data_IF_764301889233
#
_entry.id   IF_764301889233
#
_cell.length_a   1.000
_cell.length_b   1.000
_cell.length_c   1.000
_cell.angle_alpha   90.00
_cell.angle_beta   90.00
_cell.angle_gamma   90.00
#
_symmetry.space_group_name_H-M   'P 1'
#
loop_
_entity.id
_entity.type
_entity.pdbx_description
1 polymer ?
#
# COMPACT_ATOMS: atom_id res chain seq x y z
N UNK A 1 37.30 7.23 3.80
CA UNK A 1 37.10 6.95 5.28
C UNK A 1 35.71 7.26 5.89
N UNK A 2 34.51 6.90 5.93
CA UNK A 2 33.69 7.80 6.73
C UNK A 2 32.60 7.03 7.04
N UNK A 3 33.19 5.65 7.56
CA UNK A 3 32.25 4.76 8.17
C UNK A 3 32.19 4.99 9.73
N UNK A 4 32.46 5.92 10.58
CA UNK A 4 32.05 6.31 12.02
C UNK A 4 30.72 7.06 12.33
N UNK A 5 30.21 7.56 11.27
CA UNK A 5 28.72 8.22 10.89
C UNK A 5 27.68 7.46 10.91
N UNK A 6 27.74 6.13 10.36
CA UNK A 6 26.60 5.20 9.40
C UNK A 6 26.32 4.45 10.84
N UNK A 7 27.28 4.03 11.84
CA UNK A 7 27.29 3.05 12.87
C UNK A 7 26.39 3.60 13.86
N UNK A 8 26.11 4.92 14.02
CA UNK A 8 25.20 5.51 15.01
C UNK A 8 23.83 5.57 14.30
N UNK A 9 23.65 5.83 12.85
CA UNK A 9 22.24 5.49 12.93
C UNK A 9 21.53 4.24 12.88
N UNK A 10 22.44 3.20 12.11
CA UNK A 10 21.66 1.80 12.51
C UNK A 10 21.88 1.31 14.36
N UNK A 11 22.14 1.61 15.04
CA UNK A 11 22.62 1.48 16.57
C UNK A 11 21.18 1.96 17.11
N UNK A 12 20.46 3.51 16.95
CA UNK A 12 19.48 4.26 17.28
C UNK A 12 18.26 3.59 16.89
N UNK A 13 18.31 3.01 16.46
CA UNK A 13 16.55 2.03 15.86
C UNK A 13 16.30 1.05 17.05
N UNK A 14 17.41 0.67 17.43
CA UNK A 14 17.77 -1.15 18.37
C UNK A 14 16.69 -0.82 19.37
N UNK A 15 16.14 0.06 19.93
CA UNK A 15 15.49 0.67 20.86
C UNK A 15 14.03 0.17 21.02
N UNK A 16 13.00 -0.39 20.26
CA UNK A 16 11.92 -0.81 19.74
C UNK A 16 11.79 -1.78 20.39
N UNK A 17 11.36 -2.30 21.48
CA UNK A 17 11.07 -3.66 22.20
C UNK A 17 10.52 -4.87 20.21
N UNK A 18 10.95 -5.88 20.50
CA UNK A 18 10.50 -7.01 19.48
C UNK A 18 9.50 -7.16 20.10
N UNK A 19 8.51 -6.42 19.51
CA UNK A 19 7.49 -6.92 19.82
C UNK A 19 6.31 -7.84 19.11
N UNK A 20 7.23 -8.00 17.35
CA UNK A 20 6.16 -8.90 16.81
C UNK A 20 7.39 -9.50 16.44
N UNK A 21 7.07 -10.94 16.02
CA UNK A 21 7.92 -11.79 15.15
C UNK A 21 7.94 -11.66 13.91
N UNK A 22 8.87 -11.81 12.51
CA UNK A 22 8.94 -11.56 11.50
C UNK A 22 7.89 -12.60 10.99
N UNK A 23 7.61 -13.55 11.14
CA UNK A 23 6.42 -14.24 10.73
C UNK A 23 4.80 -13.31 10.93
N UNK A 24 5.04 -12.91 12.07
CA UNK A 24 3.73 -11.54 11.73
C UNK A 24 4.30 -10.41 11.01
N UNK A 25 4.89 -9.88 11.01
CA UNK A 25 5.69 -8.70 10.06
C UNK A 25 5.18 -8.95 9.00
N UNK A 26 5.54 -10.20 8.28
CA UNK A 26 5.17 -10.68 6.90
C UNK A 26 3.53 -10.44 6.91
N UNK A 27 2.64 -11.14 7.53
CA UNK A 27 1.50 -11.41 7.93
C UNK A 27 1.03 -10.28 8.08
N UNK A 28 1.04 -9.18 8.84
CA UNK A 28 0.86 -7.37 8.45
C UNK A 28 0.89 -7.31 6.87
N UNK A 29 2.12 -7.20 6.06
CA UNK A 29 2.08 -6.75 5.18
C UNK A 29 1.70 -7.32 3.99
N UNK A 30 1.13 -8.93 4.36
CA UNK A 30 0.29 -9.55 3.25
C UNK A 30 -1.07 -8.88 3.50
N UNK A 31 -1.55 -8.25 5.15
CA UNK A 31 -2.64 -7.84 5.04
C UNK A 31 -2.99 -6.15 4.76
N UNK A 32 -1.49 -5.75 4.60
CA UNK A 32 -2.06 -4.40 3.89
C UNK A 32 -1.69 -4.47 2.63
N UNK A 33 -1.40 -5.19 1.72
CA UNK A 33 -0.94 -5.65 0.21
C UNK A 33 -2.45 -5.61 -0.37
N UNK A 34 -3.28 -7.11 0.26
CA UNK A 34 -4.73 -7.44 -0.17
C UNK A 34 -5.74 -6.57 1.25
N UNK A 35 -5.98 -5.89 0.64
CA UNK A 35 -6.68 -4.67 0.79
C UNK A 35 -7.60 -4.44 -0.52
N UNK A 36 -7.96 -2.51 -0.47
CA UNK A 36 -8.83 -1.89 -1.44
C UNK A 36 -7.83 -2.09 -2.29
N UNK A 37 -7.10 -1.77 -2.72
CA UNK A 37 -6.24 -2.35 -4.09
C UNK A 37 -6.74 -3.35 -4.91
N UNK A 38 -6.95 -4.75 -4.54
CA UNK A 38 -7.61 -5.76 -4.79
C UNK A 38 -9.34 -5.22 -4.88
N UNK A 39 -9.38 -4.93 -3.88
CA UNK A 39 -11.29 -5.02 -4.20
C UNK A 39 -12.16 -4.03 -4.21
N UNK A 40 -11.36 -2.76 -4.38
CA UNK A 40 -11.72 -1.45 -5.08
C UNK A 40 -11.48 -0.82 -6.49
N UNK A 41 -9.97 -0.59 -5.98
CA UNK A 41 -9.39 -0.38 -7.02
C UNK A 41 -8.94 -0.95 -8.66
N UNK A 42 -9.17 -2.47 -8.09
CA UNK A 42 -9.18 -3.13 -8.96
C UNK A 42 -10.77 -3.06 -10.74
N UNK A 43 -11.69 -2.36 -9.71
CA UNK A 43 -12.72 -1.79 -10.41
C UNK A 43 -12.38 -0.63 -11.47
N UNK A 44 -11.64 -0.06 -11.02
CA UNK A 44 -11.14 1.83 -11.47
C UNK A 44 -10.16 1.10 -12.41
N UNK A 45 -9.30 0.32 -12.34
CA UNK A 45 -8.49 -0.36 -13.50
C UNK A 45 -9.55 -1.12 -14.54
N UNK A 46 -9.89 -1.70 -14.55
CA UNK A 46 -11.10 -2.60 -15.10
C UNK A 46 -11.54 -1.70 -15.83
N UNK A 47 -12.50 -0.37 -15.79
CA UNK A 47 -12.90 0.52 -16.14
C UNK A 47 -12.29 1.41 -17.32
N UNK A 48 -10.93 1.62 -16.75
CA UNK A 48 -9.68 2.16 -18.21
C UNK A 48 -9.37 0.90 -19.16
N UNK A 49 -8.69 -0.49 -18.76
CA UNK A 49 -8.55 -1.39 -19.18
C UNK A 49 -9.13 -2.19 -20.25
N UNK A 50 -10.35 -2.44 -19.79
CA UNK A 50 -11.30 -3.48 -20.44
C UNK A 50 -10.79 -4.91 -19.74
N UNK A 51 -10.82 -6.17 -20.46
CA UNK A 51 -10.63 -7.30 -20.56
C UNK A 51 -8.79 -7.07 -20.05
N UNK A 52 -7.99 -6.45 -20.55
CA UNK A 52 -6.91 -6.45 -21.00
C UNK A 52 -6.18 -5.67 -19.79
N UNK A 53 -7.06 -5.51 -18.88
CA UNK A 53 -5.80 -5.09 -17.21
C UNK A 53 -5.38 -6.13 -17.00
N UNK A 54 -5.60 -7.65 -16.80
CA UNK A 54 -4.88 -9.09 -16.74
C UNK A 54 -3.59 -8.40 -17.56
N UNK A 55 -3.16 -8.17 -18.19
CA UNK A 55 -1.43 -7.60 -18.61
C UNK A 55 -1.34 -6.17 -17.84
N UNK A 56 -2.16 -5.18 -17.89
CA UNK A 56 -1.47 -4.12 -16.31
C UNK A 56 -1.16 -4.88 -15.18
N UNK A 57 -1.82 -5.99 -14.95
CA UNK A 57 -1.67 -7.01 -13.55
C UNK A 57 0.08 -7.48 -13.79
N UNK A 58 0.13 -7.77 -15.12
CA UNK A 58 1.78 -8.80 -15.26
C UNK A 58 2.80 -7.10 -15.22
N UNK A 59 2.46 -6.63 -16.35
CA UNK A 59 3.68 -5.72 -16.25
C UNK A 59 3.80 -5.06 -14.80
N UNK A 60 2.68 -4.77 -14.24
CA UNK A 60 3.02 -4.09 -12.59
C UNK A 60 3.83 -5.28 -11.80
N UNK A 61 3.52 -6.64 -12.12
CA UNK A 61 3.92 -7.93 -11.56
C UNK A 61 5.40 -7.80 -11.61
N UNK A 62 5.92 -7.50 -13.11
CA UNK A 62 7.09 -7.42 -13.39
C UNK A 62 8.47 -6.04 -12.97
N UNK A 63 7.22 -5.29 -12.26
CA UNK A 63 8.07 -3.60 -12.16
C UNK A 63 8.27 -4.61 -10.39
N UNK A 64 7.41 -4.70 -9.83
CA UNK A 64 7.41 -5.43 -8.39
C UNK A 64 8.37 -6.58 -8.31
N UNK A 65 8.70 -7.18 -8.88
CA UNK A 65 9.67 -7.95 -8.80
C UNK A 65 11.01 -7.30 -8.98
N UNK A 66 11.46 -6.47 -10.08
CA UNK A 66 12.16 -5.18 -10.18
C UNK A 66 12.74 -4.67 -9.26
N UNK A 67 11.75 -3.97 -8.11
CA UNK A 67 11.70 -3.64 -7.16
C UNK A 67 12.32 -4.43 -5.99
N UNK A 68 11.20 -5.47 -6.18
CA UNK A 68 12.15 -6.67 -5.13
C UNK A 68 13.09 -6.94 -5.03
N UNK A 69 13.78 -7.01 -6.76
CA UNK A 69 15.66 -7.01 -6.27
C UNK A 69 16.16 -6.77 -5.51
N UNK A 70 16.03 -5.17 -5.97
CA UNK A 70 16.93 -3.96 -6.13
C UNK A 70 17.16 -3.86 -4.71
N UNK A 71 15.81 -3.98 -4.16
CA UNK A 71 15.76 -4.13 -2.45
C UNK A 71 16.05 -5.12 -1.52
N UNK A 72 15.79 -6.03 -2.43
CA UNK A 72 16.75 -7.62 -1.61
C UNK A 72 17.86 -7.34 -1.41
N UNK A 73 18.82 -6.68 -2.48
CA UNK A 73 20.08 -6.43 -2.80
C UNK A 73 20.94 -5.42 -1.56
N UNK A 74 19.93 -4.52 -1.35
CA UNK A 74 20.43 -3.66 -0.41
C UNK A 74 20.49 -4.04 1.00
N UNK A 75 19.02 -4.53 1.03
CA UNK A 75 18.90 -5.30 2.31
C UNK A 75 19.82 -6.47 3.02
N UNK A 76 20.06 -7.58 1.99
CA UNK A 76 20.92 -8.39 2.13
C UNK A 76 22.42 -7.68 2.50
N UNK A 77 23.10 -6.46 2.30
CA UNK A 77 24.18 -5.77 2.29
C UNK A 77 24.03 -4.98 3.14
N UNK A 78 22.68 -4.62 3.80
CA UNK A 78 22.86 -3.66 4.83
C UNK A 78 21.73 -3.93 5.80
N UNK A 79 21.48 -5.40 6.47
CA UNK A 79 20.27 -5.46 6.81
C UNK A 79 20.28 -4.83 8.27
N UNK A 80 19.29 -3.56 8.14
CA UNK A 80 18.57 -2.35 9.11
C UNK A 80 17.19 -2.39 9.36
N UNK A 81 16.94 -2.53 10.39
CA UNK A 81 15.67 -1.35 10.71
C UNK A 81 15.52 -0.28 10.23
N UNK A 82 14.32 0.05 9.50
CA UNK A 82 14.37 1.17 8.78
C UNK A 82 14.28 1.76 7.27
N UNK A 83 15.00 0.06 6.41
CA UNK A 83 15.43 -0.18 5.45
C UNK A 83 15.63 0.82 4.16
N UNK A 84 15.01 1.82 3.56
CA UNK A 84 14.73 1.81 1.84
C UNK A 84 15.22 3.23 2.42
N UNK A 85 14.50 4.12 3.34
CA UNK A 85 14.82 5.09 3.84
C UNK A 85 16.35 5.42 4.61
N UNK A 86 16.81 4.72 5.14
CA UNK A 86 17.94 4.90 5.88
C UNK A 86 18.89 4.29 4.33
N UNK A 87 18.84 3.26 3.04
CA UNK A 87 19.03 3.38 2.47
C UNK A 87 19.59 4.95 1.37
N UNK A 88 18.51 5.48 1.31
CA UNK A 88 18.72 6.82 0.60
C UNK A 88 19.52 7.33 1.32
N UNK A 89 19.22 7.80 2.58
CA UNK A 89 20.61 8.59 3.45
C UNK A 89 21.95 8.27 3.07
N UNK A 90 22.23 7.19 3.41
CA UNK A 90 23.51 6.12 3.15
C UNK A 90 23.97 6.53 1.72
N UNK A 91 23.61 6.45 0.35
CA UNK A 91 24.19 6.21 -0.74
C UNK A 91 23.47 7.47 -1.52
N UNK A 92 22.51 8.10 -1.47
CA UNK A 92 22.37 9.32 -2.44
C UNK A 92 22.26 10.75 -1.85
N UNK A 93 21.50 11.02 -0.54
CA UNK A 93 22.30 11.97 0.43
C UNK A 93 21.23 12.26 1.36
N UNK A 94 21.43 12.52 2.77
CA UNK A 94 20.68 12.92 4.06
C UNK A 94 19.17 13.30 3.32
N UNK A 95 18.85 14.66 2.46
CA UNK A 95 17.74 14.73 2.04
C UNK A 95 16.70 13.78 1.70
N UNK A 96 17.52 13.03 1.01
CA UNK A 96 16.88 11.70 0.12
C UNK A 96 16.80 11.07 1.20
N UNK A 97 17.24 10.59 2.45
CA UNK A 97 16.94 9.86 3.79
C UNK A 97 15.92 10.52 4.12
N UNK A 98 15.77 11.57 4.08
CA UNK A 98 14.60 12.63 5.11
C UNK A 98 13.32 12.27 3.96
N UNK A 99 13.27 12.61 2.62
CA UNK A 99 12.59 12.47 1.92
C UNK A 99 11.79 11.46 1.38
N UNK A 100 12.59 10.02 1.60
CA UNK A 100 11.95 8.69 1.60
C UNK A 100 10.98 8.75 2.55
N UNK A 101 11.56 8.75 4.06
CA UNK A 101 11.08 8.53 5.06
C UNK A 101 9.81 9.18 5.15
N UNK A 102 9.69 10.62 4.93
CA UNK A 102 8.40 11.18 5.53
C UNK A 102 7.42 11.08 4.47
N UNK A 103 7.85 10.95 3.34
CA UNK A 103 7.12 10.81 1.72
C UNK A 103 6.48 8.75 2.44
N UNK A 104 6.61 8.26 2.70
CA UNK A 104 6.61 7.16 3.09
C UNK A 104 5.13 6.97 4.84
N UNK A 105 5.75 7.75 5.65
CA UNK A 105 5.01 8.17 6.30
C UNK A 105 3.68 8.96 6.12
N UNK A 106 3.64 10.29 4.91
CA UNK A 106 2.59 10.72 4.51
C UNK A 106 2.12 9.80 4.03
N UNK A 107 2.67 9.32 2.98
CA UNK A 107 1.47 8.27 1.78
C UNK A 107 0.95 7.25 2.46
N UNK A 108 1.02 6.69 3.99
CA UNK A 108 0.66 5.66 5.07
C UNK A 108 -0.57 6.34 5.74
N UNK A 109 -0.11 7.62 5.79
CA UNK A 109 -1.06 8.41 6.53
C UNK A 109 -2.93 8.78 5.33
N UNK A 110 -2.22 9.26 4.60
CA UNK A 110 -3.49 9.35 2.99
C UNK A 110 -3.94 7.86 3.18
N UNK A 111 -3.03 7.01 2.47
CA UNK A 111 -4.07 5.81 2.31
C UNK A 111 -4.64 5.23 3.69
N UNK A 112 -4.78 5.65 4.89
CA UNK A 112 -5.04 5.04 5.92
C UNK A 112 -6.65 5.84 5.32
N UNK A 113 -6.82 7.04 5.70
CA UNK A 113 -7.55 7.71 5.04
C UNK A 113 -8.69 6.95 4.00
N UNK A 114 -8.37 6.62 2.85
CA UNK A 114 -8.45 6.10 1.87
C UNK A 114 -9.00 4.79 2.12
N UNK A 115 -9.18 4.24 3.00
CA UNK A 115 -8.94 2.43 3.61
C UNK A 115 -10.36 2.91 4.68
N UNK A 116 -10.18 4.07 5.29
CA UNK A 116 -11.55 4.32 6.07
C UNK A 116 -12.72 4.32 5.57
N UNK A 117 -12.20 5.20 4.04
CA UNK A 117 -12.99 6.20 3.22
C UNK A 117 -14.12 4.85 2.56
N UNK A 118 -13.51 3.23 2.20
CA UNK A 118 -13.69 2.21 1.73
C UNK A 118 -14.41 1.52 2.11
N UNK A 119 -14.07 1.77 3.97
CA UNK A 119 -14.72 1.15 4.59
C UNK A 119 -16.19 1.49 4.93
N UNK A 120 -16.11 2.70 4.97
CA UNK A 120 -17.55 3.67 4.80
C UNK A 120 -18.86 3.28 3.81
N UNK A 121 -17.98 3.17 2.78
CA UNK A 121 -18.55 2.70 1.33
C UNK A 121 -19.11 1.15 1.38
N UNK A 122 -18.39 0.02 1.96
CA UNK A 122 -19.25 -1.20 2.62
C UNK A 122 -20.15 -1.08 3.09
N UNK A 123 -19.88 -0.15 4.17
CA UNK A 123 -21.01 -0.04 5.43
C UNK A 123 -22.38 0.65 4.66
N UNK A 124 -22.20 0.97 3.54
CA UNK A 124 -23.60 1.64 3.38
C UNK A 124 -24.32 0.27 2.27
N UNK A 125 -23.70 -0.51 2.17
CA UNK A 125 -24.89 -1.82 1.78
C UNK A 125 -25.66 -2.04 2.88
N UNK A 126 -25.21 -2.24 4.30
CA UNK A 126 -26.19 -2.18 5.18
C UNK A 126 -26.79 -1.38 5.64
N UNK A 127 -26.41 -0.14 5.59
CA UNK A 127 -26.72 0.98 6.31
C UNK A 127 -26.23 2.53 5.39
N UNK A 128 -27.34 2.09 4.57
CA UNK A 128 -27.19 3.37 3.25
C UNK A 128 -27.94 4.35 3.82
N UNK A 129 -28.72 5.13 4.62
CA UNK A 129 -29.30 5.84 5.17
C UNK A 129 -28.11 6.60 6.34
N UNK A 130 -26.70 5.91 6.87
CA UNK A 130 -26.47 6.16 7.80
C UNK A 130 -25.00 7.27 6.93
N UNK A 131 -24.94 8.42 6.80
CA UNK A 131 -23.80 9.25 6.41
C UNK A 131 -22.08 8.60 6.76
N UNK A 132 -21.89 8.19 5.22
CA UNK A 132 -20.65 7.50 5.45
C UNK A 132 -19.45 8.25 6.24
N UNK A 133 -19.33 9.33 6.40
CA UNK A 133 -18.65 10.39 7.04
C UNK A 133 -18.44 9.75 9.12
N UNK A 134 -19.77 9.15 9.24
CA UNK A 134 -19.82 9.06 10.49
C UNK A 134 -18.66 7.64 10.78
N UNK A 135 -18.94 6.53 9.55
CA UNK A 135 -18.40 4.97 9.31
C UNK A 135 -16.74 5.29 9.42
N UNK A 136 -16.42 6.48 9.00
CA UNK A 136 -14.60 7.01 9.01
C UNK A 136 -14.15 7.40 9.90
N UNK A 137 -15.16 8.15 10.95
CA UNK A 137 -15.09 8.31 12.43
C UNK A 137 -14.78 7.54 13.17
N UNK A 138 -16.20 6.34 12.90
CA UNK A 138 -16.39 5.83 14.07
C UNK A 138 -15.32 4.26 14.48
N UNK A 139 -14.98 4.27 12.66
CA UNK A 139 -13.50 3.18 12.23
C UNK A 139 -12.03 3.81 12.49
N UNK A 140 -12.00 5.08 12.99
CA UNK A 140 -11.05 6.11 12.80
C UNK A 140 -10.60 5.66 14.49
N UNK A 141 -11.52 5.99 15.25
CA UNK A 141 -11.92 6.27 16.66
C UNK A 141 -11.17 4.13 17.09
N UNK A 142 -11.88 3.55 16.59
CA UNK A 142 -11.97 2.29 16.90
C UNK A 142 -10.31 1.45 16.97
N UNK A 143 -9.54 2.22 15.78
CA UNK A 143 -8.54 1.16 15.23
C UNK A 143 -7.49 1.60 16.04
N UNK A 144 -7.52 3.78 16.41
CA UNK A 144 -6.89 4.51 17.07
C UNK A 144 -6.57 3.92 19.26
N UNK A 145 -7.94 3.41 19.10
CA UNK A 145 -7.86 2.94 20.67
C UNK A 145 -7.25 1.46 20.39
N UNK A 146 -7.38 0.75 19.55
CA UNK A 146 -6.72 -0.70 19.39
C UNK A 146 -4.80 -0.53 18.92
N UNK A 147 -4.58 0.19 18.57
CA UNK A 147 -3.18 0.66 18.17
C UNK A 147 -2.52 1.39 19.18
N UNK A 148 -3.53 1.99 20.43
CA UNK A 148 -3.01 2.73 21.51
C UNK A 148 -2.86 1.23 22.03
N UNK A 149 -3.14 0.44 22.76
CA UNK A 149 -2.65 -0.90 23.35
C UNK A 149 -1.54 -1.82 23.20
N UNK A 150 -1.44 -2.28 23.77
CA UNK A 150 -0.26 -3.33 24.14
C UNK A 150 -0.71 -4.68 22.55
N UNK A 151 0.65 -4.25 21.46
CA UNK A 151 0.78 -5.09 20.57
C UNK A 151 1.07 -6.86 20.18
N UNK A 152 1.55 -7.00 21.29
CA UNK A 152 1.47 -8.35 21.27
C UNK A 152 0.59 -9.11 20.85
N UNK A 153 -0.48 -9.06 20.57
CA UNK A 153 -2.09 -9.82 20.29
C UNK A 153 -2.09 -9.06 18.99
N UNK A 154 -1.58 -8.05 18.76
CA UNK A 154 -1.95 -7.68 17.32
C UNK A 154 -1.43 -8.38 15.78
N UNK A 155 -0.12 -8.91 15.82
CA UNK A 155 0.61 -10.24 15.33
C UNK A 155 -0.75 -11.32 14.50
N UNK A 156 -1.25 -11.51 15.82
CA UNK A 156 -2.60 -12.85 15.54
C UNK A 156 -3.58 -12.00 15.04
N UNK A 157 -4.21 -11.21 15.50
CA UNK A 157 -5.38 -10.79 14.60
C UNK A 157 -5.13 -10.23 13.44
N UNK A 158 -4.22 -10.19 13.14
CA UNK A 158 -3.44 -9.83 12.10
C UNK A 158 -3.56 -10.69 10.96
N UNK A 159 -3.42 -11.91 11.73
CA UNK A 159 -2.98 -13.75 10.99
C UNK A 159 -4.26 -14.08 10.55
N UNK A 160 -5.47 -13.85 11.33
CA UNK A 160 -6.67 -14.27 11.31
C UNK A 160 -7.60 -13.40 10.48
N UNK A 161 -6.90 -12.00 10.14
CA UNK A 161 -7.80 -11.28 9.28
C UNK A 161 -7.29 -12.25 7.78
N UNK A 162 -6.02 -11.77 7.36
CA UNK A 162 -5.19 -12.31 6.75
C UNK A 162 -5.90 -13.92 6.25
N UNK A 163 -5.92 -14.50 6.86
CA UNK A 163 -6.35 -15.50 6.75
C UNK A 163 -7.84 -15.82 6.08
N UNK A 164 -9.24 -15.25 6.69
CA UNK A 164 -10.41 -14.33 6.61
C UNK A 164 -10.13 -14.19 4.87
N UNK A 165 -9.41 -13.39 4.30
CA UNK A 165 -9.17 -12.60 3.20
C UNK A 165 -8.58 -13.72 1.93
N UNK A 166 -7.98 -14.50 2.19
CA UNK A 166 -7.50 -15.55 1.36
C UNK A 166 -8.58 -16.56 1.12
N UNK A 167 -8.77 -17.28 2.53
CA UNK A 167 -10.05 -18.03 1.91
C UNK A 167 -11.59 -17.52 1.42
N UNK A 168 -11.66 -15.86 1.76
CA UNK A 168 -12.57 -15.79 0.54
C UNK A 168 -12.55 -15.75 -0.64
N UNK A 169 -11.54 -15.26 -0.97
CA UNK A 169 -10.70 -15.10 -2.14
C UNK A 169 -10.49 -16.55 -2.48
N UNK A 170 -10.56 -17.66 -2.48
CA UNK A 170 -9.96 -18.79 -3.06
C UNK A 170 -12.02 -19.45 -3.05
N UNK A 171 -12.73 -19.23 -2.39
CA UNK A 171 -13.96 -19.63 -2.04
C UNK A 171 -14.48 -18.53 -3.66
N UNK A 172 -14.54 -17.30 -3.72
CA UNK A 172 -14.49 -16.98 -4.70
C UNK A 172 -14.18 -17.42 -6.30
N UNK A 173 -13.06 -17.65 -6.44
CA UNK A 173 -12.52 -18.23 -7.37
C UNK A 173 -12.98 -19.67 -7.40
N UNK A 174 -13.36 -20.48 -6.13
CA UNK A 174 -13.84 -21.34 -6.54
C UNK A 174 -15.56 -21.56 -7.49
N UNK A 175 -15.63 -20.75 -6.80
CA UNK A 175 -17.76 -20.42 -7.47
C UNK A 175 -17.43 -19.42 -8.58
N UNK A 176 -16.54 -18.91 -8.91
CA UNK A 176 -16.41 -18.00 -10.34
C UNK A 176 -16.03 -19.22 -11.37
N UNK A 177 -15.22 -19.93 -10.99
CA UNK A 177 -14.75 -20.97 -11.79
C UNK A 177 -16.24 -22.27 -12.22
N UNK A 178 -17.02 -22.70 -10.93
CA UNK A 178 -17.98 -23.84 -11.24
C UNK A 178 -19.15 -22.28 -11.93
N UNK A 179 -19.15 -21.06 -11.82
CA UNK A 179 -20.20 -20.31 -13.08
C UNK A 179 -19.89 -20.23 -14.12
N UNK A 180 -18.53 -20.06 -14.35
CA UNK A 180 -18.52 -20.20 -15.77
C UNK A 180 -18.50 -21.34 -16.61
N UNK A 181 -18.34 -22.65 -15.66
CA UNK A 181 -18.97 -24.12 -16.20
C UNK A 181 -20.00 -24.30 -16.59
N UNK A 182 -20.89 -23.45 -15.71
CA UNK A 182 -22.45 -23.93 -15.95
C UNK A 182 -22.86 -24.83 -14.77
N UNK A 183 -22.04 -25.10 -13.58
CA UNK A 183 -22.10 -25.99 -12.56
C UNK A 183 -22.94 -25.70 -11.58
N UNK A 184 -23.15 -24.41 -11.66
CA UNK A 184 -24.80 -23.90 -10.66
C UNK A 184 -26.08 -24.00 -11.08
N UNK A 185 -26.10 -24.72 -11.86
CA UNK A 185 -28.02 -24.53 -12.76
C UNK A 185 -28.39 -23.65 -13.46
N UNK A 186 -27.73 -22.69 -13.92
CA UNK A 186 -27.58 -21.68 -14.86
C UNK A 186 -27.00 -21.88 -16.02
N UNK A 187 -27.27 -20.99 -17.05
CA UNK A 187 -26.51 -21.02 -17.96
C UNK A 187 -24.91 -21.23 -18.19
N UNK A 188 -24.05 -21.67 -18.72
CA UNK A 188 -22.96 -21.57 -19.08
C UNK A 188 -22.38 -19.62 -19.40
N UNK A 189 -22.01 -19.20 -18.22
CA UNK A 189 -21.63 -17.77 -18.55
C UNK A 189 -20.44 -17.97 -19.79
N UNK A 190 -19.76 -18.72 -19.89
CA UNK A 190 -18.38 -18.81 -20.85
C UNK A 190 -17.31 -17.72 -20.87
N UNK A 191 -16.75 -18.18 -21.71
CA UNK A 191 -15.28 -16.74 -21.90
C UNK A 191 -15.98 -15.20 -22.63
N UNK A 192 -17.36 -15.71 -23.27
CA UNK A 192 -18.17 -14.62 -23.87
C UNK A 192 -17.46 -13.01 -23.29
N UNK A 193 -17.55 -12.65 -22.13
CA UNK A 193 -17.38 -11.08 -21.33
C UNK A 193 -16.12 -10.78 -21.39
N UNK A 194 -14.86 -11.99 -21.83
CA UNK A 194 -13.49 -11.86 -22.84
C UNK A 194 -13.06 -10.83 -23.25
N UNK A 195 -14.10 -11.35 -24.68
CA UNK A 195 -14.08 -10.36 -25.94
C UNK A 195 -14.92 -9.86 -26.39
N UNK A 196 -16.50 -9.78 -25.94
CA UNK A 196 -17.49 -8.46 -26.00
C UNK A 196 -16.93 -7.86 -25.49
N UNK A 197 -17.61 -6.37 -25.72
CA UNK A 197 -17.52 -5.26 -25.42
C UNK A 197 -16.57 -4.45 -25.96
N UNK A 198 -16.33 -4.63 -27.13
CA UNK A 198 -14.73 -4.15 -27.96
C UNK A 198 -13.66 -5.11 -28.28
N UNK A 199 -13.64 -6.33 -27.48
CA UNK A 199 -12.87 -6.80 -27.89
C UNK A 199 -11.93 -7.33 -26.14
N UNK A 200 -10.86 -7.82 -26.26
CA UNK A 200 -9.77 -8.03 -25.38
C UNK A 200 -9.19 -6.73 -24.81
N UNK A 201 -9.20 -5.86 -26.02
CA UNK A 201 -7.97 -4.33 -25.71
C UNK A 201 -8.97 -3.35 -26.47
N UNK A 202 -10.18 -3.35 -26.02
CA UNK A 202 -10.92 -1.84 -26.48
C UNK A 202 -10.45 -0.47 -26.33
N UNK A 203 -9.71 -0.75 -25.33
CA UNK A 203 -8.44 0.63 -25.19
C UNK A 203 -7.50 0.88 -25.62
N UNK A 204 -6.68 -0.09 -26.38
CA UNK A 204 -5.88 -0.70 -27.09
C UNK A 204 -4.59 -0.55 -25.88
N UNK A 205 -3.48 -0.69 -26.50
CA UNK A 205 -2.27 -0.45 -25.39
C UNK A 205 -1.99 0.92 -24.22
N UNK A 206 -2.37 1.82 -24.75
CA UNK A 206 -2.70 2.79 -24.24
C UNK A 206 -3.47 2.96 -22.90
N UNK A 207 -5.05 1.85 -22.88
CA UNK A 207 -5.60 1.58 -22.33
C UNK A 207 -4.58 0.67 -20.51
N UNK A 208 -4.31 -0.44 -21.00
CA UNK A 208 -2.94 -1.69 -20.72
C UNK A 208 -2.40 -0.65 -19.56
N UNK A 209 -1.59 0.19 -20.45
CA UNK A 209 -0.83 1.33 -19.61
C UNK A 209 -1.49 1.96 -18.54
N UNK A 210 -2.24 2.91 -18.86
CA UNK A 210 -3.14 3.54 -18.18
C UNK A 210 -3.42 3.09 -17.05
N UNK A 211 -4.12 1.71 -17.06
CA UNK A 211 -4.69 0.93 -15.85
C UNK A 211 -3.17 0.46 -15.07
N UNK A 212 -2.24 0.61 -15.29
CA UNK A 212 -0.82 0.11 -14.65
C UNK A 212 -1.29 1.21 -13.12
N UNK A 213 -1.50 2.46 -13.44
CA UNK A 213 -1.41 3.25 -12.76
C UNK A 213 -2.56 3.11 -11.08
N UNK A 214 -3.34 2.53 -11.34
CA UNK A 214 -4.44 2.28 -10.76
C UNK A 214 -4.05 0.55 -9.98
N UNK A 215 -3.42 -0.47 -10.86
CA UNK A 215 -2.92 -1.44 -10.58
C UNK A 215 -1.61 -1.43 -9.36
N UNK A 216 -1.09 -0.73 -9.89
CA UNK A 216 0.47 -0.67 -9.08
C UNK A 216 0.15 -0.40 -7.25
N UNK A 217 -1.13 0.45 -6.83
CA UNK A 217 -1.62 0.30 -5.38
C UNK A 217 -1.93 -1.09 -4.97
N UNK A 218 -2.14 -2.20 -6.05
CA UNK A 218 -2.49 -3.42 -5.37
C UNK A 218 -1.24 -3.72 -4.93
N UNK A 219 0.30 -3.65 -4.95
CA UNK A 219 1.34 -3.94 -4.98
C UNK A 219 1.98 -3.19 -4.34
N UNK A 220 1.37 -2.18 -3.40
CA UNK A 220 2.21 -1.36 -2.14
C UNK A 220 2.05 -2.25 -0.79
N UNK A 221 2.92 -2.01 -0.18
CA UNK A 221 3.46 -2.73 1.29
C UNK A 221 4.26 -4.10 0.54
N UNK A 222 4.84 -4.62 -0.65
CA UNK A 222 5.97 -5.63 -1.15
C UNK A 222 7.21 -4.80 -1.12
N UNK A 223 7.20 -3.45 -0.13
CA UNK A 223 8.39 -2.84 0.35
C UNK A 223 8.79 -3.41 1.93
N UNK A 224 7.82 -3.59 2.53
CA UNK A 224 8.10 -4.28 3.42
C UNK A 224 9.10 -5.56 3.89
N UNK A 225 9.20 -5.97 3.77
CA UNK A 225 10.37 -7.07 3.15
C UNK A 225 11.96 -6.42 3.13
N UNK A 226 11.97 -5.19 2.98
CA UNK A 226 12.52 -4.22 3.34
C UNK A 226 13.08 -4.01 4.88
N UNK A 227 11.78 -3.65 4.89
CA UNK A 227 11.48 -3.43 6.06
C UNK A 227 12.12 -3.99 7.54
N UNK A 228 11.40 -5.42 7.24
CA UNK A 228 12.06 -6.25 8.30
C UNK A 228 13.17 -6.97 7.80
N UNK A 229 13.79 -6.44 7.43
CA UNK A 229 15.40 -7.23 7.24
C UNK A 229 16.00 -7.41 7.85
N UNK A 230 16.60 -6.04 9.06
CA UNK A 230 17.10 -6.11 10.14
C UNK A 230 16.76 -7.27 11.10
N UNK A 231 15.43 -8.03 10.66
CA UNK A 231 15.22 -9.02 11.75
C UNK A 231 14.72 -10.51 11.66
N UNK A 232 15.72 -10.58 10.18
CA UNK A 232 16.14 -12.21 9.89
C UNK A 232 17.55 -12.55 9.89
N UNK A 233 16.98 -13.77 11.12
CA UNK A 233 17.97 -14.78 10.88
C UNK A 233 19.04 -14.55 10.11
N UNK A 234 18.58 -15.26 9.20
CA UNK A 234 19.82 -15.43 7.87
C UNK A 234 19.06 -14.57 6.41
N UNK A 235 19.57 -13.03 6.79
CA UNK A 235 19.17 -12.17 5.77
C UNK A 235 19.27 -12.74 4.30
N UNK A 236 20.65 -12.88 4.09
CA UNK A 236 21.10 -13.25 2.90
C UNK A 236 19.98 -14.66 2.00
N UNK A 237 19.64 -15.42 2.79
CA UNK A 237 18.73 -16.26 2.12
C UNK A 237 16.95 -16.03 2.62
N UNK A 238 16.89 -15.84 3.59
CA UNK A 238 15.46 -15.72 4.26
C UNK A 238 14.77 -14.49 3.11
N UNK A 239 15.17 -12.97 2.34
CA UNK A 239 14.63 -11.85 2.46
C UNK A 239 14.50 -11.85 0.47
N UNK A 240 15.44 -12.97 0.12
CA UNK A 240 15.01 -12.88 -1.39
C UNK A 240 14.34 -13.98 -1.82
N UNK A 241 13.87 -14.95 -0.64
CA UNK A 241 12.59 -16.23 -1.16
C UNK A 241 11.66 -14.79 0.04
N UNK A 242 11.30 -14.64 0.87
CA UNK A 242 10.08 -13.93 1.03
C UNK A 242 9.57 -13.31 0.28
N UNK A 243 10.61 -12.17 -0.62
CA UNK A 243 10.18 -10.92 -1.40
C UNK A 243 9.72 -12.03 -2.88
N UNK A 244 9.91 -12.89 -3.43
CA UNK A 244 9.89 -13.91 -4.45
C UNK A 244 8.41 -14.45 -4.46
N UNK A 245 8.07 -14.83 -2.99
CA UNK A 245 7.10 -15.63 -2.85
C UNK A 245 6.06 -14.62 -2.69
N UNK A 246 6.18 -13.51 -2.11
CA UNK A 246 5.02 -12.66 -1.88
C UNK A 246 4.78 -11.79 -2.99
N UNK A 247 5.76 -10.72 -4.06
CA UNK A 247 5.09 -11.07 -5.07
C UNK A 247 4.77 -12.00 -5.96
N UNK A 248 5.12 -13.39 -6.11
CA UNK A 248 4.62 -14.31 -7.23
C UNK A 248 3.42 -14.77 -6.73
N UNK A 249 2.72 -14.84 -5.32
CA UNK A 249 1.66 -14.98 -4.46
C UNK A 249 0.66 -13.88 -4.98
N UNK A 250 0.85 -12.67 -4.34
CA UNK A 250 0.13 -11.26 -4.94
C UNK A 250 -0.20 -11.21 -6.18
N UNK A 251 0.83 -11.42 -7.51
CA UNK A 251 0.91 -11.41 -8.81
C UNK A 251 -0.51 -12.46 -8.82
N UNK A 252 -0.35 -13.76 -8.40
CA UNK A 252 -1.30 -15.17 -9.13
C UNK A 252 -2.88 -14.73 -8.66
N UNK A 253 -2.93 -14.01 -7.05
CA UNK A 253 -4.08 -13.79 -6.82
C UNK A 253 -4.58 -12.66 -7.51
N UNK A 254 -4.48 -11.81 -7.98
CA UNK A 254 -4.92 -10.82 -8.61
C UNK A 254 -4.81 -11.02 -10.09
N UNK A 255 -4.54 -11.60 -10.79
CA UNK A 255 -4.36 -12.27 -11.98
C UNK A 255 -5.62 -12.72 -11.88
N UNK A 256 -5.59 -14.20 -11.08
CA UNK A 256 -6.47 -14.86 -10.99
C UNK A 256 -7.94 -14.52 -10.80
N UNK A 257 -8.34 -13.51 -9.98
CA UNK A 257 -8.85 -12.49 -9.67
C UNK A 257 -9.53 -12.13 -10.32
N UNK A 258 -8.54 -10.88 -11.27
CA UNK A 258 -8.88 -9.74 -11.99
C UNK A 258 -9.63 -10.84 -13.80
N UNK A 259 -9.28 -11.81 -13.36
CA UNK A 259 -9.73 -12.30 -14.78
C UNK A 259 -10.53 -12.85 -14.53
N UNK A 260 -11.38 -13.60 -13.59
CA UNK A 260 -12.44 -13.94 -13.28
C UNK A 260 -13.61 -12.70 -13.00
N UNK A 261 -13.23 -11.94 -13.01
CA UNK A 261 -14.26 -10.41 -12.57
C UNK A 261 -14.63 -10.30 -14.23
N UNK A 262 -14.38 -10.21 -15.06
CA UNK A 262 -14.26 -9.71 -15.91
C UNK A 262 -14.90 -10.93 -17.11
N UNK A 263 -14.57 -11.75 -16.83
CA UNK A 263 -15.01 -13.31 -17.63
C UNK A 263 -16.14 -13.61 -16.86
N UNK A 264 -16.78 -12.91 -15.68
CA UNK A 264 -18.08 -13.36 -15.12
C UNK A 264 -18.96 -11.86 -15.24
N UNK A 265 -18.78 -10.93 -15.28
CA UNK A 265 -19.78 -9.52 -15.85
C UNK A 265 -18.65 -9.30 -16.68
N UNK A 266 -19.42 -8.12 -17.77
CA UNK A 266 -19.50 -7.26 -18.79
C UNK A 266 -18.44 -6.35 -17.85
N UNK A 267 -17.50 -5.71 -18.61
CA UNK A 267 -16.15 -4.80 -17.88
C UNK A 267 -16.84 -3.51 -17.51
N UNK A 268 -17.60 -3.35 -18.44
CA UNK A 268 -18.22 -1.76 -18.77
C UNK A 268 -19.52 -2.26 -17.52
N UNK A 269 -19.66 -2.65 -16.50
CA UNK A 269 -21.20 -3.43 -15.83
C UNK A 269 -20.34 -3.08 -14.14
N UNK A 270 -19.09 -3.27 -13.97
CA UNK A 270 -18.41 -2.84 -13.02
C UNK A 270 -18.56 -1.87 -12.42
N UNK A 271 -19.24 -1.97 -11.42
CA UNK A 271 -19.44 -0.21 -10.75
C UNK A 271 -18.49 -0.07 -9.61
N UNK A 272 -18.12 1.75 -9.98
CA UNK A 272 -17.25 1.89 -9.21
C UNK A 272 -17.89 2.87 -7.25
N UNK A 273 -19.16 2.80 -7.18
CA UNK A 273 -19.72 3.23 -5.94
C UNK A 273 -20.01 1.59 -5.00
N UNK A 274 -19.33 0.42 -5.18
CA UNK A 274 -19.34 -0.58 -4.51
C UNK A 274 -17.82 -1.56 -4.73
N UNK A 275 -17.45 -2.63 -4.27
CA UNK A 275 -16.04 -4.03 -4.40
C UNK A 275 -17.16 -4.30 -5.73
N UNK A 276 -15.91 -4.78 -7.04
CA UNK A 276 -16.57 -5.44 -8.09
C UNK A 276 -16.97 -6.66 -7.47
N UNK A 277 -16.48 -7.40 -6.91
CA UNK A 277 -16.61 -8.93 -6.27
C UNK A 277 -18.05 -8.82 -5.60
N UNK A 278 -18.07 -8.00 -4.71
CA UNK A 278 -19.81 -7.60 -4.02
C UNK A 278 -21.05 -7.39 -5.77
N UNK A 279 -20.39 -6.67 -6.43
CA UNK A 279 -21.30 -6.36 -7.31
C UNK A 279 -21.62 -7.83 -8.52
N UNK A 280 -20.68 -8.18 -8.58
CA UNK A 280 -20.23 -9.84 -9.15
C UNK A 280 -21.45 -10.53 -8.58
N UNK A 281 -20.91 -10.75 -7.29
CA UNK A 281 -22.27 -11.41 -6.53
C UNK A 281 -23.49 -11.30 -6.06
N UNK A 282 -23.34 -10.03 -6.51
CA UNK A 282 -24.91 -9.75 -6.64
C UNK A 282 -25.99 -9.84 -8.01
N UNK A 283 -25.09 -9.60 -8.92
CA UNK A 283 -25.23 -10.04 -10.05
C UNK A 283 -25.79 -11.73 -10.46
N UNK A 284 -24.98 -12.91 -9.85
CA UNK A 284 -24.96 -14.15 -9.95
C UNK A 284 -26.48 -14.31 -9.11
N UNK A 285 -27.33 -13.76 -8.31
CA UNK A 285 -28.25 -13.86 -7.46
C UNK A 285 -27.96 -15.20 -6.65
N UNK A 286 -26.66 -15.38 -5.81
CA UNK A 286 -26.80 -16.30 -5.17
C UNK A 286 -26.90 -15.52 -3.23
N UNK A 287 -27.70 -16.46 -3.33
CA UNK A 287 -28.18 -15.78 -1.84
C UNK A 287 -27.33 -15.88 -0.76
N UNK A 288 -27.16 -14.10 -0.10
CA UNK A 288 -26.60 -14.23 1.05
C UNK A 288 -24.64 -13.76 0.35
N UNK A 289 -24.32 -14.39 -0.79
CA UNK A 289 -22.80 -14.54 -1.16
C UNK A 289 -22.47 -12.81 -1.25
N UNK A 290 -22.71 -12.16 -1.72
CA UNK A 290 -22.60 -10.15 -1.99
C UNK A 290 -22.70 -9.38 -0.59
N UNK A 291 -23.49 -10.27 0.50
CA UNK A 291 -23.21 -9.61 2.14
C UNK A 291 -22.22 -10.61 2.73
N UNK A 292 -21.54 -11.40 2.54
CA UNK A 292 -20.22 -12.19 2.96
C UNK A 292 -19.15 -11.60 2.24
N UNK A 293 -19.27 -11.61 0.99
CA UNK A 293 -18.25 -10.70 0.33
C UNK A 293 -17.89 -9.36 0.73
N UNK A 294 -18.95 -8.69 1.14
CA UNK A 294 -19.24 -7.50 1.77
C UNK A 294 -18.43 -7.12 2.95
N UNK A 295 -18.66 -8.14 3.81
CA UNK A 295 -18.32 -8.17 5.35
C UNK A 295 -16.44 -8.41 5.14
N UNK A 296 -16.43 -9.62 4.29
CA UNK A 296 -14.89 -9.69 4.01
C UNK A 296 -14.09 -8.72 3.29
N UNK A 297 -14.59 -8.14 2.33
CA UNK A 297 -14.02 -6.84 1.81
C UNK A 297 -14.02 -5.72 3.05
N UNK A 298 -14.77 -5.41 3.79
CA UNK A 298 -15.03 -4.50 5.02
C UNK A 298 -13.58 -4.86 5.67
N UNK A 299 -13.41 -6.42 6.43
CA UNK A 299 -12.53 -6.70 7.47
C UNK A 299 -11.52 -6.60 6.77
N UNK A 300 -11.23 -6.04 5.08
CA UNK A 300 -9.81 -6.76 4.38
C UNK A 300 -9.27 -4.59 4.25
N UNK A 301 -10.20 -4.30 4.11
CA UNK A 301 -10.22 -2.50 4.15
C UNK A 301 -9.47 -2.52 5.92
N UNK A 302 -9.97 -2.81 7.01
CA UNK A 302 -10.07 -2.27 8.39
C UNK A 302 -8.55 -3.26 8.36
N UNK A 303 -8.27 -4.11 8.18
CA UNK A 303 -7.19 -5.03 8.38
C UNK A 303 -6.35 -4.38 8.04
N UNK A 304 -6.38 -3.38 6.39
CA UNK A 304 -5.29 -2.63 5.98
C UNK A 304 -4.95 -1.23 6.91
N UNK A 305 -6.25 -0.73 6.91
CA UNK A 305 -5.84 0.37 8.02
C UNK A 305 -5.09 0.05 9.00
N UNK A 306 -5.77 -1.25 10.10
CA UNK A 306 -4.66 -1.25 11.46
C UNK A 306 -3.04 -1.64 10.92
N UNK A 307 -2.79 -2.09 10.22
CA UNK A 307 -1.28 -2.31 9.79
C UNK A 307 -0.58 -0.91 8.89
N UNK A 308 -1.23 0.10 8.54
CA UNK A 308 -1.17 1.17 8.69
C UNK A 308 -0.95 2.07 9.90
N UNK A 309 -1.96 1.92 10.55
CA UNK A 309 -1.65 2.62 12.14
C UNK A 309 -0.29 2.16 12.39
N UNK A 310 0.03 0.49 12.72
CA UNK A 310 1.01 0.36 12.86
C UNK A 310 1.94 0.99 12.14
N UNK A 311 2.35 0.94 11.12
CA UNK A 311 3.42 1.33 9.56
C UNK A 311 3.64 2.87 10.39
N UNK A 312 2.99 3.84 10.19
CA UNK A 312 3.04 5.19 10.30
C UNK A 312 3.10 5.99 11.88
N UNK A 313 3.04 5.00 12.77
CA UNK A 313 3.20 5.56 14.15
C UNK A 313 5.10 4.92 14.22
N UNK A 314 5.28 4.17 13.48
CA UNK A 314 6.59 3.50 13.56
C UNK A 314 7.76 4.32 12.81
N UNK A 315 7.19 4.55 11.52
CA UNK A 315 8.06 5.43 10.78
C UNK A 315 8.03 6.79 11.14
N UNK A 316 6.96 7.43 11.91
CA UNK A 316 7.22 8.44 12.68
C UNK A 316 8.05 8.41 13.55
N UNK A 317 7.79 7.39 14.45
CA UNK A 317 8.82 7.42 15.68
C UNK A 317 10.67 6.75 14.72
N UNK A 318 10.66 6.96 13.99
CA UNK A 318 12.16 6.52 13.46
C UNK A 318 12.99 8.14 13.02
N UNK A 319 11.65 8.67 12.38
CA UNK A 319 12.04 10.22 12.04
C UNK A 319 13.07 10.89 13.29
N UNK A 320 11.78 10.57 14.69
CA UNK A 320 12.11 11.03 15.95
C UNK A 320 13.33 11.17 15.99
N UNK A 321 13.89 9.41 16.05
CA UNK A 321 14.93 9.13 16.39
C UNK A 321 16.26 9.61 15.57
N UNK A 322 15.63 10.03 14.36
CA UNK A 322 16.89 10.19 13.31
C UNK A 322 17.01 11.92 13.43
N UNK A 323 15.89 12.40 14.57
CA UNK A 323 16.07 14.07 14.95
C UNK A 323 15.47 15.06 13.80
N UNK A 324 14.80 14.07 13.13
CA UNK A 324 14.31 14.98 11.96
C UNK A 324 12.73 15.80 12.33
N UNK A 325 12.06 15.01 13.33
CA UNK A 325 10.95 15.48 14.19
C UNK A 325 10.94 15.92 16.09
N UNK A 326 10.47 16.46 16.71
CA UNK A 326 10.58 15.94 18.12
C UNK A 326 10.88 15.25 18.15
N UNK A 327 11.63 15.09 19.11
CA UNK A 327 11.70 13.96 20.24
C UNK A 327 11.07 13.01 20.92
N UNK A 328 10.02 14.15 21.78
CA UNK A 328 8.64 13.59 21.76
C UNK A 328 7.97 12.74 21.35
N UNK A 329 7.93 12.60 20.15
CA UNK A 329 7.01 11.35 19.25
C UNK A 329 7.97 10.51 19.29
N UNK A 330 9.52 9.89 19.64
CA UNK A 330 10.37 9.08 19.86
C UNK A 330 9.88 8.26 20.74
N UNK A 331 8.81 9.38 22.08
CA UNK A 331 8.71 8.28 23.38
C UNK A 331 7.85 7.21 22.94
N UNK A 332 7.96 6.22 23.58
CA UNK A 332 6.91 4.86 23.68
C UNK A 332 6.32 5.40 25.29
N UNK A 333 5.50 4.59 24.64
CA UNK A 333 4.13 4.64 26.35
C UNK A 333 4.71 3.31 27.43
N UNK A 334 4.33 3.31 28.07
CA UNK A 334 4.72 1.97 29.94
C UNK A 334 4.37 1.05 29.05
N UNK A 335 3.39 0.87 27.68
CA UNK A 335 3.21 -0.60 26.86
C UNK A 335 4.12 -0.35 25.86
N UNK A 336 5.37 0.54 25.51
CA UNK A 336 5.86 0.41 24.41
C UNK A 336 5.34 0.60 23.24
N UNK A 337 4.25 1.02 22.99
CA UNK A 337 3.53 2.07 21.79
C UNK A 337 3.70 3.46 21.75
N UNK A 338 4.16 3.96 20.84
CA UNK A 338 4.46 5.16 20.74
C UNK A 338 3.39 5.99 20.18
N UNK A 339 2.51 6.23 21.29
CA UNK A 339 0.96 6.76 21.31
C UNK A 339 1.00 8.35 21.25
N UNK A 340 1.64 9.06 20.74
CA UNK A 340 1.81 10.82 20.67
C UNK A 340 2.05 10.67 19.11
N UNK A 341 3.72 9.73 18.31
CA UNK A 341 3.12 9.27 17.54
C UNK A 341 1.75 8.90 16.50
N UNK A 342 1.12 7.74 17.13
CA UNK A 342 -0.08 7.71 16.08
C UNK A 342 -0.83 8.51 16.31
N UNK A 343 -1.40 9.55 17.46
CA UNK A 343 -2.54 10.49 17.76
C UNK A 343 -1.93 11.83 16.63
N UNK A 344 -0.80 12.28 16.52
CA UNK A 344 -0.35 13.39 15.70
C UNK A 344 -0.71 12.56 14.37
N UNK A 345 -0.08 11.86 13.59
CA UNK A 345 -0.64 10.75 12.24
C UNK A 345 -1.99 10.25 12.41
N UNK A 346 -2.71 10.15 13.40
CA UNK A 346 -4.19 10.23 13.59
C UNK A 346 -5.13 11.70 13.08
N UNK A 347 -4.30 12.74 13.63
CA UNK A 347 -4.99 14.14 13.60
C UNK A 347 -4.91 14.34 12.17
N UNK A 348 -4.09 13.71 11.16
CA UNK A 348 -4.74 13.99 9.55
C UNK A 348 -6.06 13.24 9.43
N UNK A 349 -6.15 12.22 10.29
CA UNK A 349 -7.49 11.48 9.79
C UNK A 349 -8.99 12.10 9.56
N UNK A 350 -8.59 13.40 10.70
CA UNK A 350 -10.06 14.40 10.43
C UNK A 350 -10.11 14.55 9.44
N UNK A 351 -8.98 14.70 8.29
CA UNK A 351 -9.32 15.45 6.87
C UNK A 351 -9.89 14.07 6.31
N UNK A 352 -9.57 12.69 6.57
CA UNK A 352 -10.51 11.84 5.83
C UNK A 352 -12.37 12.04 6.26
N UNK A 353 -12.38 12.31 7.28
CA UNK A 353 -13.83 12.34 7.60
C UNK A 353 -14.54 13.64 7.15
N UNK A 354 -13.79 14.88 7.05
CA UNK A 354 -14.28 16.09 6.30
C UNK A 354 -14.42 15.51 4.76
N UNK A 355 -13.38 15.12 4.19
CA UNK A 355 -13.32 14.92 2.89
C UNK A 355 -14.65 13.95 2.56
N UNK A 356 -14.87 12.96 3.48
CA UNK A 356 -15.80 12.31 3.02
C UNK A 356 -17.12 12.69 3.29
N UNK A 357 -17.77 13.58 4.29
CA UNK A 357 -18.64 14.59 4.36
C UNK A 357 -19.01 15.30 3.42
N UNK A 358 -18.30 16.20 2.72
CA UNK A 358 -18.46 17.06 1.87
C UNK A 358 -18.47 16.56 0.72
N UNK A 359 -17.27 15.59 -0.41
CA UNK A 359 -17.19 14.90 -1.42
C UNK A 359 -17.47 13.65 -1.26
N UNK A 360 -18.79 13.08 -1.17
CA UNK A 360 -18.51 11.47 -0.64
C UNK A 360 -18.48 10.91 -1.95
N UNK A 361 -18.73 11.38 -3.27
CA UNK A 361 -18.42 9.94 -4.45
C UNK A 361 -16.61 10.16 -4.51
N UNK A 362 -16.12 11.21 -4.48
CA UNK A 362 -14.93 11.56 -5.41
C UNK A 362 -13.69 11.43 -3.77
N UNK A 363 -14.08 10.76 -2.57
CA UNK A 363 -12.95 10.76 -1.63
C UNK A 363 -12.38 10.14 -1.76
N UNK A 364 -12.19 8.89 -1.69
CA UNK A 364 -11.68 7.28 -2.16
C UNK A 364 -10.90 7.57 -3.30
N UNK A 365 -11.22 8.38 -4.14
CA UNK A 365 -10.41 8.26 -5.36
C UNK A 365 -9.06 9.42 -4.77
N UNK A 366 -9.24 10.25 -4.63
CA UNK A 366 -8.80 11.51 -4.20
C UNK A 366 -7.46 10.78 -2.85
N UNK A 367 -7.91 10.21 -1.77
CA UNK A 367 -7.31 9.73 -1.44
C UNK A 367 -6.04 8.87 -2.13
N UNK A 368 -6.64 7.77 -2.81
CA UNK A 368 -5.71 7.04 -3.85
C UNK A 368 -4.56 7.65 -4.61
N UNK A 369 -5.26 8.69 -5.15
CA UNK A 369 -3.88 9.61 -6.16
C UNK A 369 -3.27 10.01 -5.25
N UNK A 370 -3.81 10.54 -4.22
CA UNK A 370 -2.78 11.36 -3.29
C UNK A 370 -1.86 10.51 -2.42
N UNK A 371 -2.20 9.08 -1.95
CA UNK A 371 -1.33 8.07 -1.72
C UNK A 371 -0.51 7.44 -2.56
N UNK A 372 -0.70 7.84 -3.93
CA UNK A 372 -0.21 7.00 -5.16
C UNK A 372 0.87 7.55 -4.93
N UNK A 373 0.62 9.34 -4.96
CA UNK A 373 1.99 9.91 -5.64
C UNK A 373 3.37 9.55 -4.83
N UNK A 374 2.92 9.45 -3.07
CA UNK A 374 4.09 9.08 -2.79
C UNK A 374 4.51 7.57 -2.69
N UNK A 375 3.69 6.89 -2.78
CA UNK A 375 4.12 5.61 -2.87
C UNK A 375 5.10 5.23 -4.29
N UNK A 376 4.85 5.84 -5.30
CA UNK A 376 6.13 6.23 -6.96
C UNK A 376 7.07 6.54 -6.40
N UNK A 377 6.69 7.85 -5.70
CA UNK A 377 8.14 8.20 -5.45
C UNK A 377 8.88 7.84 -4.51
N UNK A 378 8.46 7.06 -3.80
CA UNK A 378 9.02 6.09 -2.77
C UNK A 378 9.55 4.74 -3.36
N UNK A 379 9.26 4.66 -4.55
CA UNK A 379 9.43 3.34 -5.11
C UNK A 379 10.38 4.07 -6.23
N UNK A 380 10.55 5.15 -7.15
CA UNK A 380 11.75 5.92 -7.89
C UNK A 380 12.73 5.67 -6.92
N UNK A 381 12.89 6.45 -5.68
CA UNK A 381 13.72 7.05 -4.69
C UNK A 381 14.02 5.20 -4.24
N UNK A 382 13.73 4.22 -4.24
CA UNK A 382 14.43 2.93 -3.90
C UNK A 382 15.41 2.51 -5.50
N UNK A 383 14.76 2.26 -6.39
CA UNK A 383 15.44 2.39 -7.32
C UNK A 383 16.88 3.51 -7.96
N UNK A 384 16.72 4.64 -7.59
CA UNK A 384 17.60 6.09 -7.43
C UNK A 384 18.51 5.27 -6.52
N UNK A 385 18.27 5.00 -5.43
CA UNK A 385 19.25 4.10 -4.17
C UNK A 385 20.13 3.23 -4.81
N UNK A 386 19.70 2.24 -5.21
CA UNK A 386 19.88 1.16 -5.80
C UNK A 386 21.04 1.36 -7.11
N UNK A 387 20.68 2.03 -7.76
CA UNK A 387 21.65 2.92 -8.70
C UNK A 387 23.06 3.43 -8.10
N UNK A 388 22.45 4.35 -7.40
CA UNK A 388 23.82 4.60 -6.74
C UNK A 388 24.54 3.66 -5.53
N UNK A 389 24.08 2.54 -5.04
CA UNK A 389 24.46 1.58 -4.37
C UNK A 389 25.55 0.71 -5.31
N UNK A 390 25.28 0.47 -6.78
CA UNK A 390 25.72 -0.60 -7.46
C UNK A 390 26.85 0.27 -8.53
N UNK A 391 26.76 1.49 -8.61
CA UNK A 391 27.74 2.63 -9.42
C UNK A 391 29.49 1.88 -9.13
N UNK A 392 29.86 1.76 -10.10
CA UNK A 392 29.92 2.14 -11.47
C UNK A 392 28.88 0.99 -11.87
N UNK A 393 28.96 0.13 -11.58
CA UNK A 393 28.26 -1.68 -12.45
C UNK A 393 26.88 -1.63 -11.66
N UNK A 394 26.03 -0.89 -12.44
CA UNK A 394 24.38 -0.88 -12.24
C UNK A 394 23.49 -1.88 -13.03
N UNK A 395 23.44 -2.77 -12.41
CA UNK A 395 22.27 -3.45 -13.47
C UNK A 395 21.04 -2.82 -14.36
N UNK A 396 20.95 -2.73 -15.48
CA UNK A 396 19.70 -2.40 -16.27
C UNK A 396 18.84 -2.26 -16.11
N UNK A 397 17.76 -3.47 -15.37
CA UNK A 397 16.89 -3.70 -15.00
C UNK A 397 16.53 -2.64 -13.44
N UNK A 398 17.55 -1.82 -13.11
CA UNK A 398 17.25 -1.10 -12.23
C UNK A 398 17.00 0.66 -12.95
N UNK A 399 17.43 0.41 -13.92
CA UNK A 399 17.34 1.85 -14.65
C UNK A 399 15.74 2.17 -15.60
N UNK A 400 15.41 0.38 -15.81
CA UNK A 400 13.98 0.09 -16.39
C UNK A 400 12.87 0.39 -15.44
N UNK A 401 13.00 -0.15 -14.17
CA UNK A 401 12.62 0.25 -13.09
C UNK A 401 12.02 1.36 -12.70
N UNK A 402 13.03 2.37 -12.58
CA UNK A 402 12.97 3.59 -12.25
C UNK A 402 12.29 4.92 -13.49
N UNK A 403 12.59 3.89 -14.73
CA UNK A 403 12.00 4.77 -15.95
C UNK A 403 10.23 4.57 -16.09
N UNK A 404 10.14 3.05 -15.67
CA UNK A 404 8.66 2.42 -15.87
C UNK A 404 8.13 3.08 -14.54
N UNK A 405 8.44 3.65 -13.11
CA UNK A 405 7.78 4.02 -12.21
C UNK A 405 7.59 5.45 -12.79
N UNK A 406 8.62 6.33 -13.45
CA UNK A 406 8.61 7.59 -13.38
C UNK A 406 7.38 8.07 -14.64
N UNK A 407 7.88 6.47 -15.46
CA UNK A 407 6.54 6.93 -16.68
C UNK A 407 4.93 6.88 -16.16
N UNK A 408 5.36 5.82 -15.00
CA UNK A 408 3.92 5.13 -14.18
C UNK A 408 2.99 7.09 -13.67
N UNK A 409 4.03 7.41 -13.06
CA UNK A 409 3.75 8.74 -12.29
C UNK A 409 3.38 10.09 -12.85
N UNK A 410 4.03 10.39 -14.08
CA UNK A 410 3.91 10.91 -15.44
C UNK A 410 2.31 10.94 -15.82
N UNK A 411 1.98 9.52 -16.32
CA UNK A 411 1.22 8.62 -17.06
C UNK A 411 -0.17 9.06 -16.45
N UNK A 412 -0.45 9.78 -14.79
CA UNK A 412 -1.34 9.72 -14.41
C UNK A 412 -2.14 11.47 -14.34
N UNK A 413 -1.78 11.91 -14.97
CA UNK A 413 -2.16 13.19 -15.79
C UNK A 413 -3.36 13.03 -16.69
N UNK A 414 -2.49 11.74 -17.53
CA UNK A 414 -3.51 11.17 -18.48
C UNK A 414 -5.06 10.42 -18.60
N UNK A 415 -5.17 10.09 -16.65
CA UNK A 415 -5.95 9.29 -16.17
C UNK A 415 -6.54 10.53 -15.25
N UNK A 416 -8.40 11.27 -15.89
CA UNK A 416 -8.64 11.55 -15.27
C UNK A 416 -9.07 12.00 -13.71
N UNK A 417 -9.44 10.45 -13.40
CA UNK A 417 -9.61 10.42 -12.00
C UNK A 417 -8.09 9.91 -10.97
N UNK A 418 -6.95 10.41 -11.54
CA UNK A 418 -5.15 10.38 -11.09
C UNK A 418 -4.48 11.89 -11.12
N UNK A 419 -5.08 12.68 -12.15
CA UNK A 419 -5.11 13.88 -11.81
C UNK A 419 -3.81 14.83 -10.91
N UNK A 420 -5.31 14.42 -9.49
CA UNK A 420 -4.57 14.98 -8.12
C UNK A 420 -3.12 14.16 -7.81
N UNK A 421 -2.86 13.43 -7.93
CA UNK A 421 -1.16 12.18 -8.09
C UNK A 421 -0.37 12.90 -8.70
N UNK A 422 -0.14 13.84 -9.97
CA UNK A 422 0.77 14.67 -10.31
C UNK A 422 0.70 16.49 -9.73
N UNK A 423 -0.33 16.66 -9.42
CA UNK A 423 -1.02 17.94 -8.62
C UNK A 423 -0.16 17.88 -7.71
N UNK A 424 -0.65 16.56 -6.89
CA UNK A 424 0.03 17.03 -5.33
C UNK A 424 1.57 16.47 -5.78
N UNK A 425 2.16 16.19 -6.51
CA UNK A 425 3.62 16.43 -6.27
C UNK A 425 4.50 17.51 -5.93
N UNK A 426 3.46 18.70 -6.45
CA UNK A 426 4.47 20.12 -6.27
C UNK A 426 4.77 20.61 -4.98
N UNK A 427 3.22 20.36 -4.22
CA UNK A 427 3.31 20.86 -2.70
C UNK A 427 3.85 19.78 -2.00
N UNK A 428 3.92 18.55 -2.56
CA UNK A 428 4.37 17.49 -1.68
C UNK A 428 5.91 17.71 -1.41
N UNK A 429 6.78 17.91 -2.27
CA UNK A 429 8.13 18.34 -2.96
C UNK A 429 8.26 19.55 -1.88
N UNK A 430 7.42 20.44 -2.46
CA UNK A 430 7.53 21.88 -1.02
C UNK A 430 7.90 21.17 -0.23
N UNK A 431 6.50 20.55 0.64
CA UNK A 431 6.29 20.04 2.40
C UNK A 431 8.13 19.57 2.76
N UNK A 432 8.52 18.60 1.59
CA UNK A 432 9.78 17.87 2.11
C UNK A 432 10.92 18.94 1.94
N UNK A 433 10.75 20.13 1.17
CA UNK A 433 12.40 21.29 1.02
C UNK A 433 11.76 21.58 2.31
N UNK A 434 10.84 22.32 2.75
CA UNK A 434 10.73 23.20 3.86
C UNK A 434 10.96 22.61 5.11
N UNK A 435 10.14 21.18 5.74
CA UNK A 435 9.93 20.17 6.42
C UNK A 435 11.88 20.06 6.64
N UNK A 436 12.66 19.61 5.71
CA UNK A 436 13.88 19.42 5.94
C UNK A 436 15.16 20.86 6.30
N UNK A 437 14.72 21.45 5.79
CA UNK A 437 15.59 23.15 6.46
C UNK A 437 14.78 23.31 7.67
N UNK A 438 13.77 22.84 7.97
CA UNK A 438 12.91 23.38 9.48
C UNK A 438 13.72 22.09 10.47
N UNK A 439 14.06 20.69 9.97
CA UNK A 439 15.04 19.63 11.17
C UNK A 439 16.12 20.10 10.92
N UNK A 440 16.65 20.18 9.72
CA UNK A 440 18.11 20.83 9.88
C UNK A 440 18.58 21.80 10.90
N UNK A 441 17.97 22.63 10.82
CA UNK A 441 18.04 23.80 11.71
C UNK A 441 17.93 23.36 13.16
N UNK A 442 17.09 22.15 13.86
CA UNK A 442 16.84 21.85 14.51
C UNK A 442 18.23 21.16 15.47
N UNK A 443 18.48 20.70 14.49
CA UNK A 443 20.16 19.66 14.31
C UNK A 443 20.82 20.04 14.82
N UNK A 444 21.41 21.23 14.39
CA UNK A 444 22.52 22.23 14.27
C UNK A 444 22.00 23.18 15.62
N UNK A 445 20.80 23.25 16.30
CA UNK A 445 20.50 23.71 17.85
C UNK A 445 21.04 22.95 18.51
N UNK A 446 20.70 21.56 18.18
CA UNK A 446 20.94 20.58 19.33
C UNK A 446 22.47 20.13 19.61
N UNK A 447 23.06 19.91 18.74
CA UNK A 447 24.37 20.09 18.43
C UNK A 447 25.07 20.75 19.20
N UNK A 448 25.00 22.12 19.07
CA UNK A 448 24.90 23.27 19.56
C UNK A 448 25.07 23.21 21.33
N UNK A 449 24.44 23.00 21.36
CA UNK A 449 23.65 22.92 22.95
C UNK A 449 24.33 21.55 23.72
N UNK A 450 24.86 20.79 23.07
CA UNK A 450 25.69 19.59 23.40
C UNK A 450 27.35 19.93 23.91
N UNK A 451 28.15 21.17 22.74
CA UNK A 451 29.22 21.55 22.88
C UNK A 451 29.13 22.61 24.24
#
# INVERSE_FOLDING_TARGET
MTRPAHDHEVRSEQVLARQLSAPQQIMMALGGAIGTGLFLASGLAVNVAGPAVILSYAIVAAVALLLGAALTEMAVAHPTAGAFGVYAGMYVSPFAGYAVRVSYWLMEVIATGGQLVAASIYMGYWFPAVPGALWVLVFAVALIYVNSREVGELGAVEYWLVMIKVVAIVLFVALGVLVLAGATGGPAIGLANVTNQGGFMPFGLTGVWLACCFVIYSFIGVEIVGVTSGEASDPARTIPRAMRRMVAGLSLIYIVTATLLIALTPWNQLGIGESPFVSVLRRMAIPGAAGVMNAVVLLAALSSANANFYLIARTLFSLARAGFVPQRLGAVSARGAPVAALLVSSAGLGVAVLVRAFWPQSAYVWFFGAALFGALFVWLMIFVTHIAFRAPSVPIASYVGAALIAAMLVSTWWVPDLRSTVVAGGPWMLLLAIGYRVSSARRRVAENVQR
#
